data_IF_918684907447
#
_entry.id   IF_918684907447
#
_cell.length_a   1.000
_cell.length_b   1.000
_cell.length_c   1.000
_cell.angle_alpha   90.00
_cell.angle_beta   90.00
_cell.angle_gamma   90.00
#
_symmetry.space_group_name_H-M   'P 1'
#
loop_
_entity.id
_entity.type
_entity.pdbx_description
1 polymer ?
#
# COMPACT_ATOMS: atom_id res chain seq x y z
N UNK A 1 35.95 -1.01 11.35
CA UNK A 1 35.08 -2.19 10.92
C UNK A 1 34.90 -1.77 9.69
N UNK A 2 34.57 -2.27 8.61
CA UNK A 2 33.86 -2.35 7.42
C UNK A 2 32.24 -3.26 7.32
N UNK A 3 31.40 -2.28 7.51
CA UNK A 3 30.33 -2.61 7.51
C UNK A 3 29.73 -2.26 6.18
N UNK A 4 29.43 -4.16 5.87
CA UNK A 4 28.64 -4.01 4.58
C UNK A 4 26.85 -3.63 4.71
N UNK A 5 26.48 -2.69 3.76
CA UNK A 5 24.85 -2.86 4.16
C UNK A 5 24.01 -3.34 2.74
N UNK A 6 23.31 -4.04 3.66
CA UNK A 6 22.11 -4.51 2.69
C UNK A 6 20.42 -4.09 2.51
N UNK A 7 20.18 -3.78 1.72
CA UNK A 7 18.75 -3.37 1.29
C UNK A 7 17.60 -4.17 0.80
N UNK A 8 16.85 -4.45 1.78
CA UNK A 8 15.65 -5.40 0.99
C UNK A 8 14.61 -4.87 0.75
N UNK A 9 13.93 -5.18 -0.32
CA UNK A 9 12.97 -4.11 -0.82
C UNK A 9 11.15 -4.19 0.03
N UNK A 10 10.82 -3.52 0.47
CA UNK A 10 9.60 -3.89 1.05
C UNK A 10 7.97 -2.77 0.30
N UNK A 11 8.29 -3.14 -1.17
CA UNK A 11 7.42 -2.98 -2.51
C UNK A 11 7.45 -3.26 -3.48
N UNK A 12 6.32 -3.50 -3.97
CA UNK A 12 6.15 -3.56 -5.60
C UNK A 12 6.61 -2.53 -6.52
N UNK A 13 6.57 -0.88 -6.17
CA UNK A 13 6.05 -0.34 -7.12
C UNK A 13 8.27 0.05 -6.98
N UNK A 14 8.11 0.91 -8.37
CA UNK A 14 9.24 0.84 -9.54
C UNK A 14 9.99 2.12 -8.21
N UNK A 15 11.23 1.82 -7.83
CA UNK A 15 11.75 2.88 -7.32
C UNK A 15 12.14 3.80 -7.26
N UNK A 16 11.77 4.60 -8.78
CA UNK A 16 11.54 5.67 -9.18
C UNK A 16 10.73 7.16 -8.45
N UNK A 17 9.54 6.21 -8.23
CA UNK A 17 8.17 6.86 -7.92
C UNK A 17 8.63 6.91 -6.19
N UNK A 18 9.04 6.59 -5.73
CA UNK A 18 8.76 6.65 -3.88
C UNK A 18 10.13 6.59 -3.09
N UNK A 19 11.03 6.64 -3.91
CA UNK A 19 12.24 6.96 -3.09
C UNK A 19 13.21 8.08 -3.89
N UNK A 20 13.54 8.81 -2.88
CA UNK A 20 14.27 9.50 -2.73
C UNK A 20 16.05 9.27 -3.97
N UNK A 21 16.25 10.43 -4.30
CA UNK A 21 17.02 10.00 -5.47
C UNK A 21 18.86 9.07 -4.99
N UNK A 22 18.91 9.43 -4.33
CA UNK A 22 19.88 8.83 -3.42
C UNK A 22 20.01 7.79 -2.54
N UNK A 23 18.35 7.20 -1.80
CA UNK A 23 17.87 6.48 -1.22
C UNK A 23 18.93 5.30 -1.04
N UNK A 24 19.58 4.57 -2.43
CA UNK A 24 20.35 3.16 -2.43
C UNK A 24 21.74 3.93 -2.51
N UNK A 25 22.45 4.94 -2.41
CA UNK A 25 23.47 5.42 -3.02
C UNK A 25 24.49 4.21 -2.04
N UNK A 26 24.24 4.40 -0.43
CA UNK A 26 25.14 3.61 0.62
C UNK A 26 24.87 1.72 0.73
N UNK A 27 23.87 1.46 0.08
CA UNK A 27 24.02 0.26 0.17
C UNK A 27 24.80 -0.38 -1.18
N UNK A 28 25.73 -2.20 -0.80
CA UNK A 28 26.49 -2.40 -1.61
C UNK A 28 25.66 -3.78 -2.08
N UNK A 29 24.65 -3.66 -1.30
CA UNK A 29 23.82 -5.56 -1.64
C UNK A 29 22.52 -5.02 -1.32
N UNK A 30 21.78 -5.21 -3.23
CA UNK A 30 19.83 -5.09 -2.85
C UNK A 30 19.50 -6.14 -3.30
N UNK A 31 18.54 -6.62 -2.68
CA UNK A 31 17.42 -7.67 -2.96
C UNK A 31 16.42 -6.96 -3.20
N UNK A 32 15.97 -6.97 -4.47
CA UNK A 32 14.95 -6.93 -5.86
C UNK A 32 13.91 -7.85 -5.64
N UNK A 33 12.77 -7.16 -5.38
CA UNK A 33 11.51 -7.81 -6.28
C UNK A 33 11.39 -8.74 -7.56
N UNK A 34 11.48 -7.58 -8.22
CA UNK A 34 11.77 -8.19 -9.48
C UNK A 34 12.84 -7.93 -10.74
N UNK A 35 12.86 -8.14 -12.03
CA UNK A 35 13.74 -7.65 -13.04
C UNK A 35 13.55 -6.14 -13.32
N UNK A 36 12.34 -5.17 -12.70
CA UNK A 36 11.95 -4.07 -12.66
C UNK A 36 13.02 -3.11 -11.74
N UNK A 37 13.38 -3.72 -11.22
CA UNK A 37 13.88 -3.18 -9.57
C UNK A 37 15.22 -3.43 -9.84
N UNK A 38 16.15 -4.60 -10.76
CA UNK A 38 17.59 -4.25 -10.95
C UNK A 38 17.49 -3.35 -12.27
N UNK A 39 16.88 -3.25 -13.24
CA UNK A 39 16.97 -2.65 -14.65
C UNK A 39 16.89 -0.84 -13.99
N UNK A 40 15.99 -0.44 -13.07
CA UNK A 40 16.15 0.90 -12.58
C UNK A 40 17.39 1.04 -11.59
N UNK A 41 17.74 0.18 -10.90
CA UNK A 41 19.30 0.51 -10.17
C UNK A 41 20.21 0.64 -11.34
N UNK A 42 20.39 -0.75 -12.51
CA UNK A 42 20.96 -0.37 -13.33
C UNK A 42 21.10 1.09 -14.34
N UNK A 43 20.23 1.16 -14.42
CA UNK A 43 19.69 2.67 -15.29
C UNK A 43 20.34 3.91 -13.90
N UNK A 44 20.00 3.89 -12.85
CA UNK A 44 20.73 4.69 -12.31
C UNK A 44 22.08 4.82 -11.81
N UNK A 45 22.85 3.67 -11.80
CA UNK A 45 24.25 3.28 -11.48
C UNK A 45 24.94 4.04 -13.05
N UNK A 46 24.51 3.57 -14.30
CA UNK A 46 25.06 4.24 -15.25
C UNK A 46 24.86 5.93 -15.08
N UNK A 47 23.35 6.05 -15.60
CA UNK A 47 23.26 8.06 -15.30
C UNK A 47 23.89 8.57 -14.44
N UNK A 48 24.73 8.10 -13.13
CA UNK A 48 24.74 8.95 -11.93
C UNK A 48 26.67 8.46 -11.85
N UNK A 49 27.03 7.64 -12.51
CA UNK A 49 28.52 7.20 -12.47
C UNK A 49 28.57 6.39 -11.46
N UNK A 50 27.78 5.43 -10.49
CA UNK A 50 28.07 4.79 -9.55
C UNK A 50 28.45 3.30 -9.61
N UNK A 51 29.44 3.13 -8.55
CA UNK A 51 29.57 1.87 -8.29
C UNK A 51 28.58 1.05 -8.58
N UNK A 52 28.52 -0.23 -9.54
CA UNK A 52 27.93 -1.48 -9.34
C UNK A 52 27.74 -2.20 -8.08
N UNK A 53 26.52 -2.61 -7.87
CA UNK A 53 26.14 -3.17 -6.52
C UNK A 53 25.54 -4.37 -6.80
N UNK A 54 25.51 -5.16 -5.92
CA UNK A 54 25.11 -6.70 -5.86
C UNK A 54 24.10 -6.86 -6.09
N UNK A 55 22.87 -7.14 -7.11
CA UNK A 55 21.43 -7.13 -7.01
C UNK A 55 20.93 -8.70 -6.99
N UNK A 56 20.02 -8.95 -6.26
CA UNK A 56 19.88 -10.49 -6.15
C UNK A 56 17.88 -10.62 -6.40
N UNK A 57 17.99 -10.92 -7.52
CA UNK A 57 15.91 -11.33 -7.61
C UNK A 57 15.47 -12.31 -6.62
N UNK A 58 14.46 -11.56 -5.36
CA UNK A 58 14.23 -12.63 -4.32
C UNK A 58 12.89 -12.72 -4.30
N UNK A 59 12.13 -12.06 -5.53
CA UNK A 59 10.83 -12.04 -5.01
C UNK A 59 9.74 -11.08 -3.81
N UNK A 60 9.07 -10.47 -3.70
CA UNK A 60 8.04 -10.38 -2.91
C UNK A 60 6.69 -11.45 -1.75
N UNK A 61 8.01 -11.34 -0.61
CA UNK A 61 7.29 -12.67 0.71
C UNK A 61 6.11 -12.23 1.20
N UNK A 62 5.75 -10.86 0.95
CA UNK A 62 4.60 -10.11 1.10
C UNK A 62 2.93 -10.57 0.39
N UNK A 63 3.59 -10.67 -1.07
CA UNK A 63 2.35 -11.04 -1.76
C UNK A 63 2.26 -12.47 -1.74
N UNK A 64 3.65 -13.59 -1.54
CA UNK A 64 3.25 -14.88 -1.37
C UNK A 64 2.53 -15.51 -0.09
N UNK A 65 2.55 -14.20 0.83
CA UNK A 65 1.76 -14.80 2.20
C UNK A 65 0.09 -14.24 1.99
N UNK A 66 -0.33 -13.13 1.10
CA UNK A 66 -1.47 -12.82 0.76
C UNK A 66 -2.03 -13.69 0.06
N UNK A 67 -1.20 -14.21 -1.14
CA UNK A 67 -1.95 -15.55 -1.89
C UNK A 67 -1.86 -16.70 -1.44
N UNK A 68 -1.32 -17.33 -0.10
CA UNK A 68 -1.17 -18.31 0.72
C UNK A 68 -2.51 -18.04 1.46
N UNK A 69 -3.07 -16.74 1.69
CA UNK A 69 -3.74 -16.73 2.60
C UNK A 69 -5.17 -16.67 1.67
N UNK A 70 -5.43 -16.11 0.73
CA UNK A 70 -6.67 -16.16 -0.25
C UNK A 70 -6.64 -17.41 -0.90
N UNK A 71 -5.83 -18.46 -0.91
CA UNK A 71 -6.19 -19.54 -1.53
C UNK A 71 -6.94 -20.63 -0.23
N UNK A 72 -6.80 -19.86 1.50
CA UNK A 72 -7.03 -21.20 2.74
C UNK A 72 -8.67 -21.01 2.81
N UNK A 73 -8.87 -22.50 2.79
CA UNK A 73 -10.55 -22.74 2.43
C UNK A 73 -11.45 -22.07 3.21
N UNK A 74 -10.70 -21.35 4.34
CA UNK A 74 -11.91 -20.82 4.92
C UNK A 74 -12.30 -19.01 4.37
N UNK A 75 -11.53 -18.74 3.73
CA UNK A 75 -11.98 -17.91 2.87
C UNK A 75 -13.25 -17.58 2.10
N UNK A 76 -13.82 -18.98 1.78
CA UNK A 76 -15.02 -18.72 0.55
C UNK A 76 -15.92 -17.57 1.09
N UNK A 77 -15.85 -16.97 0.05
CA UNK A 77 -16.59 -15.68 -0.50
C UNK A 77 -17.81 -15.58 -0.17
N UNK A 78 -18.15 -15.03 1.19
CA UNK A 78 -19.18 -13.97 1.14
C UNK A 78 -19.78 -13.11 0.07
N UNK A 79 -20.12 -14.22 -0.96
CA UNK A 79 -20.41 -13.42 -2.81
C UNK A 79 -21.74 -13.92 -2.37
N UNK A 80 -22.30 -12.97 -1.36
CA UNK A 80 -23.69 -12.53 -1.71
C UNK A 80 -23.87 -11.35 -2.10
N UNK A 81 -24.31 -11.86 -3.48
CA UNK A 81 -25.16 -10.30 -4.32
C UNK A 81 -25.71 -9.26 -4.05
N UNK A 82 -26.04 -9.78 -2.72
CA UNK A 82 -27.37 -8.68 -2.01
C UNK A 82 -26.75 -7.83 -0.56
N UNK A 83 -25.53 -7.80 -0.93
CA UNK A 83 -24.49 -6.42 0.29
C UNK A 83 -24.46 -5.23 -0.33
N UNK A 84 -23.80 -4.22 0.35
CA UNK A 84 -23.33 -3.20 -0.28
C UNK A 84 -21.91 -3.60 -0.20
N UNK A 85 -21.36 -3.09 -1.10
CA UNK A 85 -20.07 -3.36 -1.84
C UNK A 85 -18.91 -2.37 -0.41
N UNK A 86 -18.07 -3.06 -0.32
CA UNK A 86 -16.63 -2.79 0.89
C UNK A 86 -15.76 -2.06 0.06
N UNK A 87 -15.50 -0.99 -0.13
CA UNK A 87 -14.12 -0.15 -0.53
C UNK A 87 -13.23 -0.08 0.69
N UNK A 88 -12.47 -0.41 0.04
CA UNK A 88 -11.00 0.18 1.13
C UNK A 88 -10.15 1.00 0.70
N UNK A 89 -10.68 2.64 0.93
CA UNK A 89 -9.63 3.55 0.72
C UNK A 89 -8.05 3.54 1.82
N UNK A 90 -7.47 3.14 0.83
CA UNK A 90 -5.63 2.81 1.11
C UNK A 90 -4.63 3.39 0.23
N UNK A 91 -4.69 4.98 0.33
CA UNK A 91 -3.69 5.81 -0.35
C UNK A 91 -2.31 6.22 0.42
N UNK A 92 -1.82 6.37 -0.30
CA UNK A 92 0.01 6.40 0.66
C UNK A 92 -0.37 8.11 1.08
N UNK A 93 0.83 8.42 1.93
CA UNK A 93 0.83 9.86 2.71
C UNK A 93 1.77 10.57 1.77
N UNK A 94 1.07 11.98 2.99
CA UNK A 94 2.11 13.51 2.23
C UNK A 94 1.49 14.37 2.00
N UNK A 95 1.53 15.75 1.44
CA UNK A 95 0.73 16.70 1.35
C UNK A 95 0.17 16.82 0.30
N UNK A 96 0.26 15.99 -0.74
CA UNK A 96 -0.65 15.78 -2.08
C UNK A 96 -1.18 14.13 -2.35
N UNK A 97 -0.96 13.44 -1.18
CA UNK A 97 -1.67 12.33 -0.99
C UNK A 97 -3.27 12.39 -0.75
N UNK A 98 -4.00 11.26 -1.50
CA UNK A 98 -5.69 10.98 -1.75
C UNK A 98 -6.36 11.33 -0.85
N UNK A 99 -5.49 11.00 0.57
CA UNK A 99 -6.68 11.22 2.11
C UNK A 99 -6.05 12.48 2.24
N UNK A 100 -5.34 13.02 2.30
CA UNK A 100 -4.99 15.07 3.15
C UNK A 100 -5.36 15.33 2.04
N UNK A 101 -5.92 15.44 0.72
CA UNK A 101 -6.52 16.43 -0.38
C UNK A 101 -7.77 16.26 -0.22
N UNK A 102 -7.97 14.73 -0.16
CA UNK A 102 -9.75 14.37 -0.97
C UNK A 102 -10.08 13.65 0.19
N UNK A 103 -9.71 12.89 1.05
CA UNK A 103 -10.13 11.41 1.54
C UNK A 103 -11.26 11.93 2.38
N UNK A 104 -11.64 13.31 3.16
CA UNK A 104 -13.29 13.59 3.97
C UNK A 104 -13.95 13.56 2.49
N UNK A 105 -13.76 14.42 1.55
CA UNK A 105 -15.07 14.63 0.54
C UNK A 105 -15.45 13.25 0.01
N UNK A 106 -13.96 12.26 0.06
CA UNK A 106 -14.25 11.39 -0.86
C UNK A 106 -14.89 10.33 0.05
N UNK A 107 -14.94 10.09 1.16
CA UNK A 107 -15.60 9.45 2.71
C UNK A 107 -17.07 9.64 2.56
N UNK A 108 -17.52 11.06 2.35
CA UNK A 108 -18.92 11.57 2.35
C UNK A 108 -19.38 11.03 0.91
N UNK A 109 -18.80 10.95 0.18
CA UNK A 109 -19.61 10.14 -1.37
C UNK A 109 -19.73 9.02 -1.46
N UNK A 110 -18.86 8.17 -0.98
CA UNK A 110 -18.75 6.92 -1.01
C UNK A 110 -19.78 6.07 0.15
N UNK A 111 -20.43 6.71 1.48
CA UNK A 111 -20.91 6.47 2.21
C UNK A 111 -22.19 7.19 1.89
N UNK A 112 -22.42 7.78 1.34
CA UNK A 112 -24.42 8.46 0.31
C UNK A 112 -24.81 7.96 -0.96
N UNK A 113 -23.52 7.00 -1.14
CA UNK A 113 -23.58 5.89 -2.20
C UNK A 113 -24.08 4.33 -1.33
N UNK A 114 -24.28 4.17 -0.48
CA UNK A 114 -24.60 3.60 0.22
C UNK A 114 -23.70 2.19 0.39
N UNK A 115 -22.46 2.73 0.07
CA UNK A 115 -20.88 1.55 0.11
C UNK A 115 -20.77 1.54 1.78
N UNK A 116 -19.89 0.34 1.78
CA UNK A 116 -19.20 0.13 3.40
C UNK A 116 -17.80 0.42 3.06
N UNK A 117 -17.16 1.86 3.84
CA UNK A 117 -16.29 2.36 3.77
C UNK A 117 -14.88 1.86 5.15
N UNK A 118 -14.18 1.27 4.87
CA UNK A 118 -13.15 0.98 5.48
C UNK A 118 -12.19 2.56 5.07
N UNK A 119 -11.11 3.20 5.83
CA UNK A 119 -10.58 4.28 5.72
C UNK A 119 -9.32 3.40 6.36
N UNK A 120 -8.11 3.10 5.65
CA UNK A 120 -7.00 2.53 5.99
C UNK A 120 -5.72 3.52 5.69
N UNK A 121 -5.76 4.30 6.73
CA UNK A 121 -4.65 5.64 6.80
C UNK A 121 -3.14 4.81 6.57
N UNK A 122 -1.98 5.55 5.77
CA UNK A 122 -0.85 5.07 5.93
C UNK A 122 -0.20 5.42 7.15
N UNK A 123 0.67 4.89 8.08
CA UNK A 123 1.63 4.95 9.73
C UNK A 123 1.53 6.43 9.13
N UNK A 124 2.14 6.88 8.47
CA UNK A 124 3.06 8.59 7.89
C UNK A 124 1.90 9.53 8.57
N UNK A 125 0.78 9.55 7.70
CA UNK A 125 -0.81 10.13 7.60
C UNK A 125 -0.56 10.74 9.06
N UNK A 126 -0.79 9.55 10.15
CA UNK A 126 -1.21 9.60 11.83
C UNK A 126 -0.16 11.36 12.18
N UNK A 127 1.41 10.86 11.80
CA UNK A 127 2.36 11.29 12.32
C UNK A 127 2.34 12.83 11.43
N UNK A 128 1.84 12.86 10.36
CA UNK A 128 2.69 14.28 9.86
C UNK A 128 0.97 15.15 9.02
N UNK A 129 -0.49 14.09 9.26
CA UNK A 129 -1.54 14.87 8.65
C UNK A 129 -2.49 14.72 9.81
N UNK A 130 -2.41 14.26 11.19
CA UNK A 130 -3.38 13.78 12.09
C UNK A 130 -4.55 14.50 11.99
N UNK A 131 -4.89 15.62 11.71
CA UNK A 131 -5.81 16.54 11.55
C UNK A 131 -7.06 15.73 10.15
N UNK A 132 -6.28 15.25 9.18
CA UNK A 132 -7.44 14.34 8.44
C UNK A 132 -8.02 13.43 9.12
N UNK A 133 -7.10 12.65 10.07
CA UNK A 133 -7.69 11.19 10.99
C UNK A 133 -9.14 11.94 11.82
N UNK A 134 -8.41 12.83 12.33
CA UNK A 134 -9.21 13.51 13.19
C UNK A 134 -10.74 13.86 12.39
N UNK A 135 -10.49 14.50 11.73
CA UNK A 135 -11.96 14.91 10.57
C UNK A 135 -12.70 13.67 10.17
N UNK A 136 -11.93 12.72 9.66
CA UNK A 136 -12.80 11.79 9.17
C UNK A 136 -13.46 10.60 10.61
N UNK A 137 -12.65 11.24 11.55
CA UNK A 137 -13.42 10.41 12.74
C UNK A 137 -14.44 10.87 13.23
N UNK A 138 -14.45 12.64 13.50
CA UNK A 138 -15.52 13.21 14.08
C UNK A 138 -16.67 12.88 13.14
N UNK A 139 -16.71 13.46 11.25
CA UNK A 139 -17.75 13.74 10.54
C UNK A 139 -18.78 11.95 10.34
N UNK A 140 -17.67 10.71 10.37
CA UNK A 140 -18.06 9.66 10.10
C UNK A 140 -17.86 8.50 11.43
N UNK A 141 -16.88 8.61 12.43
CA UNK A 141 -17.15 7.65 13.14
C UNK A 141 -18.05 6.92 14.12
N UNK A 142 -19.00 7.70 14.05
CA UNK A 142 -20.69 7.29 14.38
C UNK A 142 -21.55 6.69 13.24
N UNK A 143 -21.35 6.55 11.90
CA UNK A 143 -21.49 6.37 10.64
C UNK A 143 -21.67 4.23 10.57
N UNK A 144 -22.63 3.89 10.90
CA UNK A 144 -22.79 2.18 10.97
C UNK A 144 -21.78 1.36 9.80
N UNK A 145 -21.95 2.14 8.35
CA UNK A 145 -21.39 1.73 7.30
C UNK A 145 -19.84 2.50 7.18
N UNK A 146 -19.19 2.92 8.13
CA UNK A 146 -17.84 3.73 8.21
C UNK A 146 -17.25 3.06 9.08
N UNK A 147 -15.85 2.50 8.58
CA UNK A 147 -14.89 2.23 9.68
C UNK A 147 -13.45 2.70 9.64
N UNK A 148 -12.31 3.24 10.40
CA UNK A 148 -11.39 3.94 9.95
C UNK A 148 -10.52 3.00 11.54
N UNK A 149 -9.99 2.19 10.45
CA UNK A 149 -8.09 1.13 10.81
C UNK A 149 -7.26 1.59 11.04
N UNK A 150 -6.85 1.68 12.03
CA UNK A 150 -5.43 2.31 12.65
C UNK A 150 -4.45 1.16 12.98
N UNK A 151 -4.86 0.05 13.13
CA UNK A 151 -3.84 -0.92 13.23
C UNK A 151 -3.19 -1.28 11.87
N UNK A 152 -1.90 -1.00 11.91
CA UNK A 152 -1.37 -1.74 10.87
C UNK A 152 -0.66 -3.37 10.61
N UNK A 153 -0.93 -3.82 12.05
CA UNK A 153 -0.72 -5.13 11.73
C UNK A 153 -1.93 -5.81 11.27
N UNK A 154 -3.26 -5.49 11.36
CA UNK A 154 -4.23 -5.93 10.56
C UNK A 154 -4.42 -6.32 9.38
N UNK A 155 -4.66 -7.56 8.71
CA UNK A 155 -4.58 -7.26 7.17
C UNK A 155 -6.24 -7.42 6.76
N UNK A 156 -7.14 -7.60 7.90
CA UNK A 156 -8.46 -8.23 7.87
C UNK A 156 -8.88 -6.84 6.26
N UNK A 157 -9.28 -5.56 6.98
CA UNK A 157 -9.82 -5.10 6.01
C UNK A 157 -9.27 -5.24 4.20
N UNK A 158 -7.75 -5.77 4.13
CA UNK A 158 -7.55 -5.91 2.53
C UNK A 158 -8.05 -7.22 2.53
N UNK A 159 -8.68 -8.27 2.87
CA UNK A 159 -9.62 -9.37 2.93
C UNK A 159 -10.85 -9.36 2.40
N UNK A 160 -11.52 -7.92 3.16
CA UNK A 160 -12.65 -8.29 3.23
C UNK A 160 -13.66 -7.40 2.48
N UNK A 161 -12.76 -6.12 1.79
CA UNK A 161 -13.29 -5.42 0.81
C UNK A 161 -13.10 -6.02 -0.60
N UNK A 162 -14.47 -5.49 -1.23
CA UNK A 162 -14.64 -5.72 -2.83
C UNK A 162 -13.61 -5.36 -3.85
N UNK A 163 -13.25 -3.66 -3.21
CA UNK A 163 -12.80 -3.00 -4.61
C UNK A 163 -11.71 -2.50 -3.28
N UNK A 164 -10.46 -1.81 -3.72
CA UNK A 164 -9.70 -0.34 -3.24
C UNK A 164 -9.94 0.52 -3.95
N UNK A 165 -9.71 1.58 -3.25
CA UNK A 165 -8.99 2.91 -3.80
C UNK A 165 -8.12 3.16 -3.71
N UNK A 166 -6.96 4.14 -4.13
CA UNK A 166 -5.50 4.21 -3.63
C UNK A 166 -5.14 5.39 -4.34
N UNK A 167 -4.01 5.33 -3.85
CA UNK A 167 -3.09 6.32 -5.48
C UNK A 167 -1.24 5.44 -5.60
N UNK A 168 -0.30 6.13 -4.83
CA UNK A 168 0.94 5.21 -5.46
C UNK A 168 1.48 4.70 -4.24
N UNK A 169 0.30 3.95 -3.50
CA UNK A 169 0.36 3.09 -2.48
C UNK A 169 0.93 1.41 -3.07
N UNK A 170 1.99 0.86 -2.32
CA UNK A 170 2.03 -0.48 -2.19
C UNK A 170 0.69 -1.91 -2.10
N UNK A 171 0.32 -0.97 -1.19
CA UNK A 171 -0.96 -1.93 -0.92
C UNK A 171 -1.83 -1.92 -2.33
N UNK A 172 -1.98 -1.24 -3.17
CA UNK A 172 -2.83 -1.19 -4.21
C UNK A 172 -1.80 -1.95 -5.26
N UNK A 173 -0.86 -2.73 -5.18
CA UNK A 173 -0.50 -3.86 -6.51
C UNK A 173 -0.42 -5.16 -5.67
N UNK A 174 -0.36 -4.94 -4.05
CA UNK A 174 -0.94 -5.96 -3.14
C UNK A 174 -1.77 -6.37 -3.48
N UNK A 175 -3.51 -5.83 -3.43
CA UNK A 175 -4.60 -6.11 -3.43
C UNK A 175 -5.03 -6.40 -4.53
N UNK A 176 -4.46 -5.98 -5.82
CA UNK A 176 -4.31 -6.04 -7.06
C UNK A 176 -3.86 -7.28 -7.80
N UNK A 177 -2.74 -7.82 -7.49
CA UNK A 177 -1.81 -9.33 -7.57
C UNK A 177 -2.48 -10.42 -6.45
N UNK A 178 -2.39 -10.03 -5.44
CA UNK A 178 -2.77 -10.48 -4.78
C UNK A 178 -4.08 -11.82 -4.25
N UNK A 179 -5.21 -10.82 -4.33
CA UNK A 179 -6.58 -11.04 -4.38
C UNK A 179 -7.18 -10.90 -5.73
N UNK A 180 -6.74 -10.30 -6.91
CA UNK A 180 -7.42 -10.36 -7.99
C UNK A 180 -8.10 -9.64 -8.05
N UNK A 181 -8.75 -8.80 -7.27
CA UNK A 181 -9.97 -7.36 -6.83
C UNK A 181 -9.07 -6.17 -7.48
N UNK A 182 -10.66 -5.31 -7.94
CA UNK A 182 -9.95 -3.69 -8.60
C UNK A 182 -9.62 -3.01 -7.50
N UNK A 183 -8.42 -2.32 -8.18
CA UNK A 183 -8.49 -0.93 -7.45
C UNK A 183 -8.65 0.14 -8.69
#
# INVERSE_FOLDING_TARGET
ISVHYVYVHHSLISTHMVYLPQAFDNFETIFCVGPHHVDEIRAREQQYGLPAKQLFEHGYGRLDSILARASAPNQAEDQTHDRPLRVLLAPSWGPHGLLETQGVVLAGILLRAGLHLTVRPHPQTGFLSPRVISELRGLYGEHAAFELEQDITSEDSLFASDIMISDWSGAAMEFAFGLERPV
#
